data_IF_796939703639
#
_entry.id   IF_796939703639
#
_cell.length_a   1.000
_cell.length_b   1.000
_cell.length_c   1.000
_cell.angle_alpha   90.00
_cell.angle_beta   90.00
_cell.angle_gamma   90.00
#
_symmetry.space_group_name_H-M   'P 1'
#
loop_
_entity.id
_entity.type
_entity.pdbx_description
1 polymer ?
#
# COMPACT_ATOMS: atom_id res chain seq x y z
N UNK A 1 31.59 -5.10 -16.47
CA UNK A 1 30.91 -4.18 -14.95
C UNK A 1 29.08 -3.71 -15.51
N UNK A 2 28.64 -4.51 -15.06
CA UNK A 2 27.24 -3.76 -15.23
C UNK A 2 26.90 -3.15 -15.04
N UNK A 3 26.15 -1.54 -15.33
CA UNK A 3 25.84 -0.56 -14.05
C UNK A 3 24.22 -0.83 -13.98
N UNK A 4 24.04 -1.02 -12.56
CA UNK A 4 22.66 -1.17 -11.62
C UNK A 4 22.64 0.35 -11.94
N UNK A 5 21.40 0.38 -12.58
CA UNK A 5 20.69 1.88 -12.34
C UNK A 5 20.56 1.96 -10.95
N UNK A 6 20.95 2.47 -9.93
CA UNK A 6 19.88 2.98 -8.85
C UNK A 6 18.45 3.57 -9.19
N UNK A 7 17.48 3.09 -9.59
CA UNK A 7 16.43 4.00 -9.51
C UNK A 7 15.81 3.87 -7.96
N UNK A 8 15.90 4.47 -7.65
CA UNK A 8 15.68 5.06 -6.31
C UNK A 8 13.85 5.06 -6.24
N UNK A 9 12.91 4.42 -5.35
CA UNK A 9 11.55 3.97 -5.42
C UNK A 9 10.77 5.50 -5.60
N UNK A 10 10.06 5.56 -5.89
CA UNK A 10 9.22 6.64 -6.33
C UNK A 10 8.32 6.69 -4.97
N UNK A 11 8.45 7.62 -3.83
CA UNK A 11 7.68 7.51 -2.95
C UNK A 11 6.72 9.08 -3.14
N UNK A 12 5.35 8.23 -2.56
CA UNK A 12 4.12 9.37 -1.63
C UNK A 12 3.92 9.28 -0.74
N UNK A 13 3.63 10.57 0.20
CA UNK A 13 3.06 10.70 1.16
C UNK A 13 1.30 9.65 0.87
N UNK A 14 0.20 9.34 1.80
CA UNK A 14 -0.88 9.54 1.86
C UNK A 14 -1.82 10.35 1.28
N UNK A 15 -1.68 11.46 1.44
CA UNK A 15 -1.88 12.95 0.99
C UNK A 15 -2.30 13.04 -0.37
N UNK A 16 -0.78 12.77 -0.84
CA UNK A 16 -0.28 13.04 -2.35
C UNK A 16 -0.32 12.16 -3.34
N UNK A 17 -0.44 10.64 -2.62
CA UNK A 17 -0.30 9.13 -3.89
C UNK A 17 -1.79 9.20 -4.43
N UNK A 18 -3.07 9.79 -4.07
CA UNK A 18 -4.49 9.85 -5.26
C UNK A 18 -3.90 10.49 -6.58
N UNK A 19 -2.89 11.22 -6.58
CA UNK A 19 -2.49 12.01 -7.63
C UNK A 19 -1.83 11.22 -8.37
N UNK A 20 -0.57 10.13 -7.94
CA UNK A 20 -0.17 9.48 -9.28
C UNK A 20 -1.56 8.13 -9.57
N UNK A 21 -2.67 8.06 -9.47
CA UNK A 21 -3.32 7.51 -9.81
C UNK A 21 -4.82 8.06 -10.15
N UNK A 22 -5.03 9.49 -10.80
CA UNK A 22 -6.39 9.96 -10.78
C UNK A 22 -7.43 9.37 -11.60
N UNK A 23 -7.21 8.30 -12.45
CA UNK A 23 -8.33 7.94 -12.88
C UNK A 23 -9.03 6.75 -11.91
N UNK A 24 -8.68 6.39 -10.31
CA UNK A 24 -9.03 5.39 -9.95
C UNK A 24 -9.69 5.74 -8.31
N UNK A 25 -10.48 7.24 -8.45
CA UNK A 25 -10.89 7.86 -7.50
C UNK A 25 -10.42 7.82 -6.19
N UNK A 26 -9.18 7.46 -5.79
CA UNK A 26 -8.63 7.17 -4.79
C UNK A 26 -8.58 8.50 -3.23
N UNK A 27 -9.13 8.23 -2.61
CA UNK A 27 -8.94 9.00 -1.47
C UNK A 27 -8.22 8.57 -0.12
N UNK A 28 -7.91 10.18 0.04
CA UNK A 28 -6.58 9.66 1.44
C UNK A 28 -7.27 8.92 2.65
N UNK A 29 -8.49 8.87 2.76
CA UNK A 29 -9.60 8.08 3.95
C UNK A 29 -9.40 6.57 3.24
N UNK A 30 -9.54 6.57 2.27
CA UNK A 30 -9.55 4.77 1.40
C UNK A 30 -8.06 4.33 1.91
N UNK A 31 -6.81 4.72 1.07
CA UNK A 31 -5.77 4.78 1.51
C UNK A 31 -5.27 4.72 3.06
N UNK A 32 -5.69 5.47 3.78
CA UNK A 32 -5.71 4.63 5.41
C UNK A 32 -6.59 3.49 5.75
N UNK A 33 -7.52 3.29 5.36
CA UNK A 33 -8.36 2.34 4.97
C UNK A 33 -7.31 0.84 4.96
N UNK A 34 -7.15 1.22 3.66
CA UNK A 34 -6.32 -0.05 2.98
C UNK A 34 -5.07 -0.12 4.06
N UNK A 35 -4.12 0.68 4.46
CA UNK A 35 -2.92 0.37 5.54
C UNK A 35 -3.71 0.13 6.32
N UNK A 36 -4.51 0.56 7.32
CA UNK A 36 -4.86 -0.04 8.49
C UNK A 36 -5.47 -1.56 8.02
N UNK A 37 -5.80 -1.60 6.83
CA UNK A 37 -6.29 -3.28 6.34
C UNK A 37 -4.59 -4.15 6.33
N UNK A 38 -3.53 -3.64 6.19
CA UNK A 38 -2.66 -3.93 5.50
C UNK A 38 -2.29 -5.69 5.77
N UNK A 39 -2.08 -5.74 6.89
CA UNK A 39 -2.12 -7.21 7.47
C UNK A 39 -3.08 -7.87 8.70
N UNK A 40 -2.47 -8.90 8.77
CA UNK A 40 -3.76 -10.16 9.90
C UNK A 40 -3.92 -8.81 11.07
N UNK A 41 -5.32 -9.26 11.58
CA UNK A 41 -5.77 -9.01 12.72
C UNK A 41 -6.35 -9.48 13.79
N UNK A 42 -7.13 -9.19 14.94
CA UNK A 42 -7.43 -9.91 15.81
C UNK A 42 -8.65 -9.43 16.13
N UNK A 43 -10.12 -9.50 16.15
CA UNK A 43 -11.32 -8.99 16.74
C UNK A 43 -11.21 -9.28 18.00
N UNK A 44 -11.88 -8.70 18.89
CA UNK A 44 -12.26 -8.73 20.65
C UNK A 44 -12.82 -10.09 20.82
N UNK A 45 -13.16 -11.03 19.76
CA UNK A 45 -13.27 -12.59 19.99
C UNK A 45 -12.27 -13.54 20.06
N UNK A 46 -11.07 -12.49 19.98
CA UNK A 46 -9.85 -13.23 19.38
C UNK A 46 -10.03 -14.06 17.74
N UNK A 47 -11.26 -13.63 16.96
CA UNK A 47 -10.67 -14.44 15.71
C UNK A 47 -10.15 -13.28 14.77
N UNK A 48 -8.90 -14.06 13.72
CA UNK A 48 -8.17 -13.45 12.52
C UNK A 48 -8.89 -12.92 11.34
N UNK A 49 -8.71 -11.94 11.54
CA UNK A 49 -9.31 -11.62 10.32
C UNK A 49 -7.70 -10.99 9.66
N UNK A 50 -8.01 -11.42 8.25
CA UNK A 50 -7.14 -11.58 7.42
C UNK A 50 -7.16 -10.10 7.22
N UNK A 51 -5.89 -9.62 6.10
CA UNK A 51 -5.37 -8.38 5.92
C UNK A 51 -5.28 -8.53 4.34
N UNK A 52 -5.45 -7.17 3.70
CA UNK A 52 -5.32 -7.24 2.19
C UNK A 52 -4.09 -7.59 1.91
N UNK A 53 -3.38 -7.85 2.07
CA UNK A 53 -2.00 -8.48 1.37
C UNK A 53 -1.31 -6.94 1.15
N UNK A 54 -1.37 -5.78 1.02
CA UNK A 54 -0.84 -4.48 0.89
C UNK A 54 0.51 -4.68 1.99
N UNK A 55 1.09 -5.09 2.77
CA UNK A 55 1.95 -5.10 3.81
C UNK A 55 3.08 -5.96 3.19
N UNK A 56 2.65 -6.88 2.72
CA UNK A 56 3.54 -7.79 2.23
C UNK A 56 4.12 -7.50 1.25
N UNK A 57 3.37 -6.44 0.35
CA UNK A 57 4.07 -5.52 -0.63
C UNK A 57 5.79 -5.46 -0.88
N UNK A 58 5.84 -5.01 0.42
CA UNK A 58 6.49 -3.50 0.97
C UNK A 58 6.37 -2.41 0.35
N UNK A 59 4.85 -1.52 0.28
CA UNK A 59 4.93 -0.83 -0.53
C UNK A 59 4.58 -0.11 0.34
N UNK A 60 4.19 0.25 1.70
CA UNK A 60 4.23 1.19 2.75
C UNK A 60 5.17 1.02 3.86
N UNK A 61 5.84 2.09 3.60
CA UNK A 61 7.37 2.54 4.46
C UNK A 61 6.86 3.13 5.67
N UNK A 62 7.54 2.67 6.50
CA UNK A 62 7.92 3.39 7.67
C UNK A 62 8.58 3.89 8.68
N UNK A 63 8.95 5.35 8.64
CA UNK A 63 10.32 6.23 8.85
C UNK A 63 9.63 7.03 9.79
N UNK A 64 10.03 6.80 11.03
CA UNK A 64 9.32 7.42 12.18
C UNK A 64 7.74 7.67 12.39
N UNK A 65 7.90 8.82 12.72
CA UNK A 65 6.42 9.02 12.55
C UNK A 65 5.71 9.14 10.81
N UNK A 66 6.58 8.89 10.20
CA UNK A 66 6.29 9.47 8.80
C UNK A 66 5.46 7.87 8.18
N UNK A 67 4.49 8.21 7.23
CA UNK A 67 4.39 6.81 6.47
C UNK A 67 4.60 7.37 4.80
N UNK A 68 5.25 6.69 4.06
CA UNK A 68 5.40 7.21 2.54
C UNK A 68 4.77 5.63 2.01
N UNK A 69 4.61 5.65 1.10
CA UNK A 69 4.07 4.78 -0.09
C UNK A 69 4.70 4.88 -1.30
N UNK A 70 5.35 3.22 -1.67
CA UNK A 70 5.78 3.38 -2.84
C UNK A 70 4.95 2.79 -3.76
N UNK A 71 4.96 4.28 -4.96
CA UNK A 71 4.24 4.01 -5.54
C UNK A 71 3.84 2.92 -6.87
N UNK A 72 4.78 2.57 -7.17
CA UNK A 72 4.78 1.30 -8.58
C UNK A 72 4.66 0.08 -7.53
N UNK A 73 5.21 -0.11 -6.40
CA UNK A 73 4.40 -1.56 -5.90
C UNK A 73 3.16 -1.40 -5.36
N UNK A 74 2.68 -0.48 -4.93
CA UNK A 74 0.85 -0.26 -4.56
C UNK A 74 0.18 -0.23 -5.55
N UNK A 75 0.71 0.17 -7.27
CA UNK A 75 -0.07 -0.12 -7.79
C UNK A 75 -0.17 -1.49 -8.74
N UNK A 76 1.06 -2.29 -8.72
CA UNK A 76 1.21 -3.67 -8.80
C UNK A 76 -0.01 -3.79 -7.74
N UNK A 77 -0.01 -3.85 -6.66
CA UNK A 77 -0.95 -4.57 -5.74
C UNK A 77 -2.13 -3.82 -6.12
N UNK A 78 -2.37 -3.03 -6.61
CA UNK A 78 -4.28 -2.51 -6.93
C UNK A 78 -4.36 -3.51 -8.39
N UNK A 79 -3.57 -3.32 -9.33
CA UNK A 79 -4.13 -3.85 -10.53
C UNK A 79 -4.02 -5.58 -9.90
N UNK A 80 -3.57 -6.28 -9.09
CA UNK A 80 -3.66 -7.80 -8.54
C UNK A 80 -5.08 -7.73 -7.49
N UNK A 81 -5.39 -6.34 -7.18
CA UNK A 81 -6.68 -6.47 -6.31
C UNK A 81 -8.21 -6.22 -6.77
N UNK A 82 -7.83 -6.20 -8.40
CA UNK A 82 -9.33 -6.66 -9.06
C UNK A 82 -10.31 -7.54 -9.49
N UNK A 83 -9.67 -8.74 -8.49
CA UNK A 83 -10.28 -9.99 -8.60
C UNK A 83 -10.54 -10.30 -6.72
N UNK A 84 -11.97 -10.00 -6.65
CA UNK A 84 -12.18 -9.84 -4.95
C UNK A 84 -11.65 -10.97 -4.59
N UNK A 85 -11.79 -10.80 -3.25
CA UNK A 85 -11.28 -12.06 -1.91
C UNK A 85 -10.92 -13.23 -2.19
N UNK A 86 -9.91 -13.29 -1.85
CA UNK A 86 -9.18 -14.59 -1.41
C UNK A 86 -9.12 -15.60 -0.03
#
# INVERSE_FOLDING_TARGET
MTNEIQNSPRLATVKTLPTCFPLLGLTAAAIHGQIFKSQDRFDSKGRKIAGNGLAATGAIIRRGRKVLIDVDRYGAWLAGTDGGAK
#
